data_IF_419037246613
#
_entry.id   IF_419037246613
#
_cell.length_a   1.000
_cell.length_b   1.000
_cell.length_c   1.000
_cell.angle_alpha   90.00
_cell.angle_beta   90.00
_cell.angle_gamma   90.00
#
_symmetry.space_group_name_H-M   'P 1'
#
loop_
_entity.id
_entity.type
_entity.pdbx_description
1 polymer ?
#
# COMPACT_ATOMS: atom_id res chain seq x y z
N UNK A 1 28.32 26.78 38.98
CA UNK A 1 27.39 27.08 37.94
C UNK A 1 28.23 27.03 36.68
N UNK A 2 28.85 25.61 36.09
CA UNK A 2 28.94 26.02 34.93
C UNK A 2 28.39 24.67 34.24
N UNK A 3 27.10 24.87 33.18
CA UNK A 3 26.65 23.82 32.37
C UNK A 3 27.07 23.62 30.78
N UNK A 4 27.54 22.77 30.73
CA UNK A 4 27.99 22.26 28.76
C UNK A 4 26.83 22.21 28.39
N UNK A 5 26.40 23.35 27.55
CA UNK A 5 25.84 23.03 26.08
C UNK A 5 26.19 22.51 25.01
N UNK A 6 25.24 21.11 25.05
CA UNK A 6 25.80 19.94 23.95
C UNK A 6 24.16 20.91 22.76
N UNK A 7 24.76 21.69 21.99
CA UNK A 7 23.58 21.80 20.48
C UNK A 7 23.41 20.49 19.34
N UNK A 8 22.35 19.78 19.67
CA UNK A 8 21.88 19.00 18.67
C UNK A 8 21.30 19.52 17.74
N UNK A 9 21.88 19.96 16.24
CA UNK A 9 21.43 20.95 15.56
C UNK A 9 20.48 19.88 14.56
N UNK A 10 19.35 19.43 14.33
CA UNK A 10 18.52 18.62 13.76
C UNK A 10 17.94 19.73 13.10
N UNK A 11 18.26 20.06 11.75
CA UNK A 11 17.35 21.10 10.46
C UNK A 11 15.87 20.41 11.09
N UNK A 12 14.86 21.40 11.26
CA UNK A 12 13.52 21.16 10.82
C UNK A 12 12.65 20.90 11.84
N UNK A 13 13.19 20.88 12.80
CA UNK A 13 11.50 20.45 14.01
C UNK A 13 11.77 21.50 15.20
N UNK A 14 10.81 22.23 15.10
CA UNK A 14 10.25 23.17 16.27
C UNK A 14 9.54 21.64 17.05
N UNK A 15 10.52 21.78 18.77
CA UNK A 15 9.93 21.00 19.48
C UNK A 15 9.66 22.40 20.58
N UNK A 16 8.26 22.40 21.07
CA UNK A 16 8.02 23.36 21.92
C UNK A 16 8.29 22.42 23.70
N UNK A 17 8.51 23.73 24.23
CA UNK A 17 8.98 23.47 25.69
C UNK A 17 8.30 22.40 25.98
N UNK A 18 8.66 21.04 26.66
CA UNK A 18 8.38 20.32 27.37
C UNK A 18 8.64 20.82 29.27
N UNK A 19 8.51 21.08 29.65
CA UNK A 19 8.60 21.29 31.44
C UNK A 19 8.71 19.85 32.30
N UNK A 20 9.34 19.49 32.86
CA UNK A 20 9.07 18.06 33.29
C UNK A 20 9.80 18.95 35.05
N UNK A 21 8.47 18.70 35.84
CA UNK A 21 8.63 19.00 37.37
C UNK A 21 8.65 17.58 37.62
N UNK A 22 10.23 17.63 38.75
CA UNK A 22 10.17 16.23 39.57
C UNK A 22 10.39 16.38 40.95
N UNK A 23 9.00 15.65 41.34
CA UNK A 23 9.15 15.08 43.04
C UNK A 23 10.36 15.06 43.28
N UNK A 24 11.52 15.78 44.42
CA UNK A 24 12.30 15.52 45.04
C UNK A 24 12.22 15.21 46.11
N UNK A 25 11.89 13.60 46.53
CA UNK A 25 12.21 13.01 48.08
C UNK A 25 13.67 12.46 48.30
N UNK A 26 14.24 12.91 49.93
CA UNK A 26 15.70 12.70 50.08
C UNK A 26 15.93 11.17 50.15
N UNK A 27 17.37 10.90 50.85
CA UNK A 27 17.75 10.21 51.20
C UNK A 27 18.01 8.84 51.04
N UNK A 28 19.65 8.14 50.88
CA UNK A 28 19.93 6.78 51.10
C UNK A 28 20.47 6.29 49.93
N UNK A 29 22.30 6.44 49.84
CA UNK A 29 23.20 5.71 48.84
C UNK A 29 22.75 4.09 49.12
N UNK A 30 21.67 3.75 48.08
CA UNK A 30 22.05 2.30 47.57
C UNK A 30 22.90 2.14 46.19
N UNK A 31 23.77 1.82 45.98
CA UNK A 31 24.20 0.77 45.02
C UNK A 31 23.99 -0.43 44.38
N UNK A 32 23.02 -0.17 43.47
CA UNK A 32 23.03 -1.05 42.60
C UNK A 32 23.30 -1.21 41.33
N UNK A 33 24.48 -1.94 41.04
CA UNK A 33 24.73 -2.19 39.70
C UNK A 33 23.82 -3.73 39.33
N UNK A 34 22.79 -3.06 38.36
CA UNK A 34 22.58 -3.99 37.28
C UNK A 34 21.44 -3.53 36.49
N UNK A 35 21.98 -4.53 34.93
CA UNK A 35 20.94 -3.95 34.40
C UNK A 35 20.75 -2.38 32.84
N UNK A 36 21.56 -2.70 32.24
CA UNK A 36 20.89 -1.72 30.99
C UNK A 36 19.82 -2.56 30.49
N UNK A 37 18.67 -2.51 30.53
CA UNK A 37 17.24 -2.78 29.59
C UNK A 37 17.91 -2.18 28.72
N UNK A 38 18.33 -3.16 27.64
CA UNK A 38 17.85 -2.62 25.90
C UNK A 38 16.12 -3.24 25.48
N UNK A 39 15.58 -2.45 26.14
CA UNK A 39 14.08 -2.47 25.82
C UNK A 39 14.41 -2.76 24.19
N UNK A 40 13.79 -4.27 23.95
CA UNK A 40 13.40 -4.76 22.52
C UNK A 40 12.68 -3.89 21.92
N UNK A 41 13.21 -3.95 20.36
CA UNK A 41 12.22 -3.08 19.34
C UNK A 41 11.08 -3.91 19.10
N UNK A 42 10.32 -3.34 19.46
CA UNK A 42 8.95 -4.01 18.93
C UNK A 42 8.42 -3.09 17.78
N UNK A 43 9.34 -3.06 16.51
CA UNK A 43 8.21 -2.82 15.42
C UNK A 43 8.06 -4.23 15.37
N UNK A 44 6.41 -3.94 15.70
CA UNK A 44 5.51 -4.90 14.86
C UNK A 44 5.71 -4.93 13.33
N UNK A 45 6.84 -5.93 12.79
CA UNK A 45 6.66 -6.57 11.72
C UNK A 45 4.61 -6.98 11.48
N UNK A 46 4.06 -6.25 10.69
CA UNK A 46 3.31 -6.47 10.34
C UNK A 46 3.73 -7.37 8.92
N UNK A 47 4.07 -8.44 9.11
CA UNK A 47 4.38 -9.04 7.99
C UNK A 47 3.25 -9.58 7.28
N UNK A 48 2.40 -9.60 6.48
CA UNK A 48 1.61 -9.72 5.36
C UNK A 48 2.62 -10.46 4.69
N UNK A 49 2.05 -12.25 4.64
CA UNK A 49 2.84 -13.14 4.10
C UNK A 49 2.04 -13.54 3.11
N UNK A 50 1.21 -12.77 2.18
CA UNK A 50 0.76 -12.47 0.73
C UNK A 50 2.01 -11.82 -0.21
N UNK A 51 2.40 -11.07 0.24
CA UNK A 51 3.38 -9.94 -0.73
C UNK A 51 4.53 -10.51 -1.11
N UNK A 52 5.11 -11.12 -1.03
CA UNK A 52 6.13 -11.69 -1.08
C UNK A 52 5.96 -13.00 -2.18
N UNK A 53 4.53 -13.24 -3.01
CA UNK A 53 3.58 -13.82 -3.82
C UNK A 53 3.82 -12.94 -5.58
N UNK A 54 4.11 -12.04 -5.30
CA UNK A 54 4.04 -10.79 -6.50
C UNK A 54 5.19 -10.25 -7.36
N UNK A 55 6.61 -10.93 -6.54
CA UNK A 55 7.88 -10.83 -7.41
C UNK A 55 8.62 -11.65 -8.32
N UNK A 56 7.15 -12.02 -9.41
CA UNK A 56 8.07 -12.43 -10.41
C UNK A 56 8.33 -11.62 -11.56
N UNK A 57 9.75 -11.95 -12.17
CA UNK A 57 10.44 -10.77 -13.16
C UNK A 57 9.64 -10.70 -13.92
N UNK A 58 9.05 -10.91 -14.82
CA UNK A 58 7.94 -10.34 -15.89
C UNK A 58 6.53 -9.35 -15.28
N UNK A 59 6.88 -9.55 -14.11
CA UNK A 59 5.58 -8.38 -13.29
C UNK A 59 6.60 -6.94 -13.13
N UNK A 60 7.74 -7.22 -12.64
CA UNK A 60 8.74 -6.21 -12.73
C UNK A 60 9.34 -5.67 -14.04
N UNK A 61 9.48 -6.51 -15.07
CA UNK A 61 9.83 -5.54 -16.91
C UNK A 61 8.55 -4.72 -16.82
N UNK A 62 7.19 -5.79 -16.72
CA UNK A 62 5.88 -5.09 -16.64
C UNK A 62 6.13 -3.21 -16.21
N UNK A 63 6.34 -3.45 -14.82
CA UNK A 63 6.15 -2.44 -14.16
C UNK A 63 7.82 -0.97 -14.76
N UNK A 64 8.76 -1.38 -15.05
CA UNK A 64 9.57 -0.84 -16.17
C UNK A 64 9.27 -0.45 -17.57
N UNK A 65 8.61 -1.20 -18.18
CA UNK A 65 8.06 -0.69 -19.41
C UNK A 65 7.95 0.69 -20.22
N UNK A 66 7.19 1.27 -18.92
CA UNK A 66 7.13 3.01 -19.17
C UNK A 66 5.74 2.76 -19.94
N UNK A 67 4.62 1.74 -20.38
CA UNK A 67 3.76 2.06 -21.18
C UNK A 67 2.76 2.84 -20.42
N UNK A 68 2.42 3.83 -21.14
CA UNK A 68 0.74 4.76 -20.48
C UNK A 68 -0.25 4.38 -21.78
N UNK A 69 -1.54 4.14 -21.11
CA UNK A 69 -2.23 3.97 -21.80
C UNK A 69 -3.44 4.90 -20.83
N UNK A 70 -4.42 5.35 -21.74
CA UNK A 70 -5.49 6.26 -20.98
C UNK A 70 -6.73 6.23 -21.87
N UNK A 71 -7.83 5.89 -21.30
CA UNK A 71 -9.34 5.19 -21.63
C UNK A 71 -10.27 7.09 -21.32
N UNK A 72 -11.21 7.13 -22.32
CA UNK A 72 -12.08 7.97 -21.68
C UNK A 72 -12.88 7.52 -20.82
N UNK A 73 -13.04 8.60 -19.59
CA UNK A 73 -14.30 7.83 -18.68
C UNK A 73 -15.64 8.51 -18.80
N UNK A 74 -16.14 8.11 -18.94
CA UNK A 74 -18.12 8.79 -18.59
C UNK A 74 -18.53 9.10 -17.04
N UNK A 75 -17.89 8.21 -16.39
CA UNK A 75 -17.84 8.41 -14.90
C UNK A 75 -16.83 9.03 -14.57
N UNK A 76 -17.50 10.03 -13.50
CA UNK A 76 -15.83 10.74 -12.66
C UNK A 76 -15.22 9.84 -12.03
N UNK A 77 -16.15 9.50 -10.75
CA UNK A 77 -16.08 8.50 -9.84
C UNK A 77 -16.19 7.38 -10.00
N UNK A 78 -16.30 6.65 -10.53
CA UNK A 78 -17.41 5.24 -10.46
C UNK A 78 -16.29 4.38 -9.20
N UNK A 79 -17.45 3.18 -8.36
CA UNK A 79 -17.55 2.84 -7.56
C UNK A 79 -16.74 1.34 -7.89
N UNK A 80 -16.54 0.74 -6.86
CA UNK A 80 -15.63 -0.80 -6.94
C UNK A 80 -16.87 -1.25 -7.70
N UNK A 81 -18.19 -2.28 -6.72
CA UNK A 81 -19.36 -2.28 -7.33
C UNK A 81 -19.37 -2.16 -9.30
N UNK A 82 -19.55 -0.84 -9.49
CA UNK A 82 -19.00 -0.59 -11.31
C UNK A 82 -18.40 -1.30 -11.62
N UNK A 83 -17.60 -2.20 -11.46
CA UNK A 83 -16.91 -3.40 -11.96
C UNK A 83 -17.09 -4.12 -12.52
N UNK A 84 -18.11 -4.42 -11.97
CA UNK A 84 -19.36 -6.06 -12.14
C UNK A 84 -20.25 -5.65 -13.11
N UNK A 85 -20.38 -4.55 -13.53
CA UNK A 85 -21.12 -4.32 -14.15
C UNK A 85 -21.20 -4.71 -16.24
N UNK A 86 -22.22 -5.82 -16.81
CA UNK A 86 -21.73 -6.29 -17.67
C UNK A 86 -20.81 -7.29 -18.08
N UNK A 87 -20.19 -7.56 -19.05
CA UNK A 87 -19.04 -8.52 -18.83
C UNK A 87 -17.89 -7.74 -18.09
N UNK A 88 -17.94 -7.65 -16.52
CA UNK A 88 -17.14 -7.17 -15.98
C UNK A 88 -16.21 -7.99 -14.79
N UNK A 89 -15.27 -7.29 -14.00
CA UNK A 89 -14.19 -8.08 -13.38
C UNK A 89 -14.08 -9.63 -13.04
N UNK A 90 -15.68 -9.44 -12.32
CA UNK A 90 -16.24 -11.18 -11.53
C UNK A 90 -15.91 -12.29 -13.01
N UNK A 91 -16.76 -12.06 -13.88
CA UNK A 91 -16.86 -12.56 -15.32
C UNK A 91 -15.67 -13.32 -16.02
N UNK A 92 -14.46 -12.03 -15.83
CA UNK A 92 -13.20 -12.24 -16.45
C UNK A 92 -12.50 -12.96 -15.74
N UNK A 93 -12.41 -12.54 -14.63
CA UNK A 93 -11.24 -12.72 -13.28
C UNK A 93 -11.68 -13.65 -12.32
N UNK A 94 -13.08 -14.10 -11.54
CA UNK A 94 -13.15 -14.46 -10.41
C UNK A 94 -13.36 -15.52 -10.43
N UNK A 95 -12.81 -16.74 -11.63
CA UNK A 95 -12.71 -18.29 -11.63
C UNK A 95 -11.32 -18.56 -11.42
N UNK A 96 -10.35 -17.67 -11.07
CA UNK A 96 -8.77 -17.07 -10.75
C UNK A 96 -8.73 -16.60 -9.72
N UNK A 97 -9.44 -15.46 -9.32
CA UNK A 97 -9.25 -14.26 -8.52
C UNK A 97 -10.25 -14.48 -7.66
N UNK A 98 -10.93 -15.34 -6.99
CA UNK A 98 -11.90 -14.94 -5.64
C UNK A 98 -11.71 -15.56 -4.35
N UNK A 99 -11.91 -15.20 -3.27
CA UNK A 99 -11.86 -15.75 -1.95
C UNK A 99 -11.49 -16.82 -1.96
N UNK A 100 -12.79 -17.49 -2.57
CA UNK A 100 -12.11 -19.67 -2.65
C UNK A 100 -11.33 -19.61 -3.86
N UNK A 101 -10.58 -19.22 -4.63
CA UNK A 101 -9.29 -19.02 -5.63
C UNK A 101 -8.45 -18.17 -5.89
N UNK A 102 -7.41 -17.64 -4.76
CA UNK A 102 -6.90 -16.65 -5.01
C UNK A 102 -5.64 -16.64 -5.83
N UNK A 103 -5.26 -16.74 -7.46
CA UNK A 103 -3.98 -17.27 -7.91
C UNK A 103 -3.86 -15.78 -7.98
N UNK A 104 -2.06 -16.02 -7.61
CA UNK A 104 -1.31 -14.37 -7.01
C UNK A 104 -1.55 -14.10 -6.29
N UNK A 105 -2.74 -14.08 -5.02
CA UNK A 105 -2.89 -13.58 -3.75
C UNK A 105 -4.20 -12.40 -3.96
N UNK A 106 -4.34 -12.42 -5.64
CA UNK A 106 -5.11 -11.09 -5.47
C UNK A 106 -6.87 -12.10 -5.90
N UNK A 107 -8.00 -11.33 -4.91
CA UNK A 107 -9.31 -11.28 -5.07
C UNK A 107 -9.94 -10.23 -5.67
N UNK A 108 -10.47 -10.62 -7.23
CA UNK A 108 -11.43 -9.33 -7.70
C UNK A 108 -12.72 -9.46 -6.61
N UNK A 109 -13.26 -10.11 -6.34
CA UNK A 109 -14.22 -10.10 -5.37
C UNK A 109 -14.61 -8.89 -4.11
N UNK A 110 -13.12 -8.81 -3.55
CA UNK A 110 -12.72 -7.64 -2.81
C UNK A 110 -12.09 -6.63 -3.14
N UNK A 111 -12.68 -5.99 -2.22
CA UNK A 111 -12.54 -4.44 -2.81
C UNK A 111 -11.22 -3.96 -1.83
N UNK A 112 -11.09 -5.02 -0.87
CA UNK A 112 -9.38 -4.92 0.13
C UNK A 112 -8.42 -5.56 -0.83
N UNK A 113 -8.90 -6.07 -1.62
CA UNK A 113 -7.59 -6.90 -2.56
C UNK A 113 -7.42 -6.19 -3.24
N UNK A 114 -8.22 -5.53 -4.31
CA UNK A 114 -7.82 -4.74 -5.51
C UNK A 114 -7.43 -3.37 -4.61
N UNK A 115 -8.04 -2.78 -3.65
CA UNK A 115 -7.63 -1.16 -3.05
C UNK A 115 -5.85 -1.61 -3.02
N UNK A 116 -5.44 -2.69 -2.23
CA UNK A 116 -4.02 -2.89 -2.11
C UNK A 116 -2.86 -2.42 -2.86
N UNK A 117 -3.45 -3.17 -4.27
CA UNK A 117 -2.74 -3.26 -5.67
C UNK A 117 -2.99 -2.19 -6.52
N UNK A 118 -3.22 -0.88 -6.53
CA UNK A 118 -3.63 0.39 -7.43
C UNK A 118 -3.58 1.50 -6.80
N UNK A 119 -3.10 2.54 -7.26
CA UNK A 119 -2.59 3.73 -6.75
C UNK A 119 -3.60 4.28 -7.61
N UNK A 120 -4.37 4.94 -6.32
CA UNK A 120 -5.63 6.11 -6.71
C UNK A 120 -5.38 6.95 -7.21
N UNK A 121 -6.29 7.32 -8.55
CA UNK A 121 -5.60 8.70 -9.62
C UNK A 121 -4.55 8.28 -10.50
N UNK A 122 -3.33 6.96 -10.71
CA UNK A 122 -2.70 6.47 -10.78
C UNK A 122 -2.99 5.20 -12.00
N UNK A 123 -3.97 4.91 -12.79
CA UNK A 123 -3.96 3.58 -13.72
C UNK A 123 -2.19 3.40 -13.81
N UNK A 124 -1.47 4.02 -15.14
CA UNK A 124 -0.21 3.06 -15.30
C UNK A 124 0.89 3.05 -14.60
N UNK A 125 0.58 3.67 -12.92
CA UNK A 125 1.17 2.97 -11.92
C UNK A 125 0.72 1.65 -11.21
N UNK A 126 -0.68 1.47 -11.37
CA UNK A 126 -1.34 0.77 -10.62
C UNK A 126 -1.21 -1.06 -11.03
N UNK A 127 -0.74 -1.99 -10.69
CA UNK A 127 -0.15 -3.48 -10.81
C UNK A 127 -1.36 -3.77 -11.62
N UNK A 128 -2.87 -3.88 -11.01
CA UNK A 128 -3.60 -4.22 -11.53
C UNK A 128 -4.43 -3.59 -13.19
N UNK A 129 -4.27 -2.75 -13.49
CA UNK A 129 -4.38 -1.90 -14.54
C UNK A 129 -3.02 -2.21 -15.54
N UNK A 130 -1.73 -2.19 -15.07
CA UNK A 130 -0.73 -2.55 -16.04
C UNK A 130 -1.09 -4.55 -16.19
N UNK A 131 -1.17 -5.24 -15.31
CA UNK A 131 -1.79 -6.57 -16.05
C UNK A 131 -2.68 -7.00 -16.98
N UNK A 132 -3.31 -5.99 -17.35
CA UNK A 132 -4.79 -6.73 -18.16
C UNK A 132 -4.76 -5.14 -19.28
N UNK A 133 -3.59 -4.25 -19.44
CA UNK A 133 -3.69 -4.02 -20.67
C UNK A 133 -2.94 -4.58 -21.69
N UNK A 134 -3.07 -4.28 -22.62
CA UNK A 134 -2.35 -4.83 -24.26
C UNK A 134 -0.55 -5.05 -23.77
N UNK A 135 -0.03 -6.26 -23.77
CA UNK A 135 1.33 -6.66 -23.11
C UNK A 135 1.32 -7.16 -21.82
N UNK A 136 0.61 -7.24 -21.23
CA UNK A 136 0.28 -7.38 -19.79
C UNK A 136 -0.03 -8.91 -19.43
N UNK A 137 0.19 -9.26 -18.31
CA UNK A 137 0.26 -10.90 -18.09
C UNK A 137 -1.35 -11.48 -18.29
N UNK A 138 -2.04 -10.65 -17.96
CA UNK A 138 -3.52 -11.03 -18.10
C UNK A 138 -4.20 -10.58 -19.45
N UNK A 139 -3.47 -10.12 -20.42
CA UNK A 139 -4.29 -9.20 -21.45
C UNK A 139 -5.12 -10.01 -22.25
N UNK A 140 -4.56 -11.35 -21.96
CA UNK A 140 -5.34 -12.12 -23.03
C UNK A 140 -7.00 -12.93 -22.44
N UNK A 141 -6.57 -12.67 -21.63
CA UNK A 141 -8.42 -13.33 -20.45
C UNK A 141 -9.25 -11.55 -20.72
N UNK A 142 -8.72 -10.32 -20.90
CA UNK A 142 -9.76 -9.30 -20.70
C UNK A 142 -9.82 -8.59 -21.76
N UNK A 143 -11.02 -7.53 -22.43
CA UNK A 143 -11.75 -7.13 -22.54
C UNK A 143 -11.16 -5.27 -22.71
N UNK A 144 -11.16 -4.57 -24.00
CA UNK A 144 -10.94 -3.63 -23.88
C UNK A 144 -12.11 -2.45 -22.63
N UNK A 145 -13.40 -3.17 -23.06
CA UNK A 145 -14.34 -2.60 -21.95
C UNK A 145 -13.87 -2.70 -20.66
N UNK A 146 -13.23 -4.19 -20.35
CA UNK A 146 -13.03 -4.29 -18.79
C UNK A 146 -11.70 -3.18 -18.39
N UNK A 147 -10.87 -3.18 -19.22
CA UNK A 147 -9.83 -2.35 -19.22
C UNK A 147 -9.69 -0.70 -19.40
N UNK A 148 -10.94 -0.35 -19.68
CA UNK A 148 -11.53 0.88 -19.27
C UNK A 148 -12.71 1.30 -18.21
N UNK A 149 -13.01 -0.11 -17.51
CA UNK A 149 -13.95 0.36 -16.63
C UNK A 149 -12.42 0.25 -15.13
N UNK A 150 -11.52 -0.46 -15.31
CA UNK A 150 -10.34 -0.68 -14.06
C UNK A 150 -10.09 0.73 -14.26
N UNK A 151 -9.41 1.13 -15.59
CA UNK A 151 -8.65 2.38 -15.75
C UNK A 151 -9.94 3.80 -15.08
N UNK A 152 -11.19 3.54 -15.42
CA UNK A 152 -11.61 4.71 -15.05
C UNK A 152 -11.80 4.69 -13.38
N UNK A 153 -12.05 3.30 -12.77
CA UNK A 153 -12.21 3.24 -11.28
C UNK A 153 -11.37 3.72 -10.74
N UNK A 154 -10.05 3.76 -11.52
CA UNK A 154 -8.68 4.06 -10.85
C UNK A 154 -8.35 5.51 -10.88
N UNK A 155 -8.57 6.31 -11.98
CA UNK A 155 -8.71 7.46 -12.35
C UNK A 155 -9.53 7.94 -10.75
N UNK A 156 -10.63 7.81 -10.99
CA UNK A 156 -11.67 8.26 -10.00
C UNK A 156 -11.37 8.38 -8.33
N UNK A 157 -10.45 7.31 -8.49
CA UNK A 157 -9.76 7.71 -7.09
C UNK A 157 -9.80 5.86 -6.18
N UNK A 158 -10.61 5.12 -6.84
CA UNK A 158 -10.65 3.56 -6.48
C UNK A 158 -11.33 3.37 -5.25
N UNK A 159 -12.44 4.09 -5.11
CA UNK A 159 -13.39 3.92 -4.39
C UNK A 159 -14.01 2.78 -3.83
N UNK A 160 -14.58 2.52 -2.90
CA UNK A 160 -15.86 1.34 -2.56
C UNK A 160 -16.70 1.58 -3.54
#
# INVERSE_FOLDING_TARGET
>A
MHGLRLNILIRGFRIGNLKFVFPTDKSGVVSVRFALIFTAALVLSCENSGADKIRGGALETLLLSGQQISYQCSVAKPTFASLDQGQGITAHCGQCHSGGNIRAGVDVTSYASLSSIVVPNNPNGSILFRVVIPGGLMSQFTSDLLNQAIYCWIKGGAGP
#
